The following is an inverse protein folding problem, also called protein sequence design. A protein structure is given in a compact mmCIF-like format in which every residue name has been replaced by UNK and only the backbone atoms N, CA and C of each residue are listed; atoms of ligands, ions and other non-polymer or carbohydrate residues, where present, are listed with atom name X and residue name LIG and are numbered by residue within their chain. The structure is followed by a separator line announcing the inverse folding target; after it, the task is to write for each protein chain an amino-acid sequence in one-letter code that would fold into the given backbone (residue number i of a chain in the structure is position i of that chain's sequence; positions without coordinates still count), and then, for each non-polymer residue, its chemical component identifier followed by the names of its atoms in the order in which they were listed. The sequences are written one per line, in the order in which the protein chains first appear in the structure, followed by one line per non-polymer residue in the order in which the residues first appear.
data_IF_154587846173
#
_entry.id   IF_154587846173
#
_cell.length_a   1.000
_cell.length_b   1.000
_cell.length_c   1.000
_cell.angle_alpha   90.00
_cell.angle_beta   90.00
_cell.angle_gamma   90.00
#
_symmetry.space_group_name_H-M   'P 1'
#
loop_
_entity.id
_entity.type
_entity.pdbx_description
1 polymer ?
#
# COMPACT_ATOMS: atom_id res chain seq x y z
N UNK A 1 -16.04 -15.76 -5.44
CA UNK A 1 -14.87 -15.46 -5.00
C UNK A 1 -13.58 -15.75 -5.79
N UNK A 2 -12.39 -15.21 -5.55
CA UNK A 2 -11.82 -15.13 -6.31
C UNK A 2 -10.18 -16.22 -5.59
N UNK A 3 -9.60 -16.46 -5.93
CA UNK A 3 -8.10 -16.73 -4.95
C UNK A 3 -8.13 -15.67 -3.89
N UNK A 4 -7.69 -15.91 -2.85
CA UNK A 4 -7.28 -15.17 -1.68
C UNK A 4 -5.65 -14.53 -1.94
N UNK A 5 -5.32 -15.15 -2.91
CA UNK A 5 -3.53 -14.54 -3.30
C UNK A 5 -3.38 -14.67 -4.94
N UNK A 6 -2.94 -13.61 -5.36
CA UNK A 6 -3.36 -12.92 -6.80
C UNK A 6 -1.59 -12.83 -7.12
N UNK A 7 -1.18 -12.24 -8.13
CA UNK A 7 0.14 -12.14 -8.66
C UNK A 7 0.17 -10.50 -8.59
N UNK A 8 1.20 -9.92 -7.89
CA UNK A 8 1.44 -8.41 -8.02
C UNK A 8 1.07 -7.89 -9.64
N UNK A 9 1.26 -8.24 -10.49
CA UNK A 9 1.10 -8.08 -12.10
C UNK A 9 -0.83 -7.78 -11.67
N UNK A 10 -1.49 -9.02 -11.40
CA UNK A 10 -3.31 -8.89 -11.02
C UNK A 10 -3.04 -7.79 -10.30
N UNK A 11 -2.41 -7.43 -9.30
CA UNK A 11 -2.67 -6.45 -8.06
C UNK A 11 -2.51 -4.75 -8.76
N UNK A 12 -1.55 -4.54 -9.76
CA UNK A 12 -1.02 -3.48 -10.50
C UNK A 12 -2.48 -3.15 -11.61
N UNK A 13 -2.52 -3.92 -11.97
CA UNK A 13 -3.89 -3.95 -13.06
C UNK A 13 -4.77 -3.11 -12.39
N UNK A 14 -5.44 -3.50 -11.62
CA UNK A 14 -6.40 -2.78 -10.59
C UNK A 14 -5.85 -0.98 -9.83
N UNK A 15 -5.12 -1.11 -9.47
CA UNK A 15 -3.96 -0.07 -8.93
C UNK A 15 -4.09 0.72 -10.30
N UNK A 16 -3.91 0.41 -11.84
CA UNK A 16 -3.62 1.41 -12.78
C UNK A 16 -5.21 1.69 -13.41
N UNK A 17 -5.88 0.69 -13.29
CA UNK A 17 -7.23 0.76 -13.28
C UNK A 17 -8.04 2.29 -12.39
N UNK A 18 -7.81 2.36 -11.21
CA UNK A 18 -7.93 3.30 -9.99
C UNK A 18 -7.14 4.67 -10.63
N UNK A 19 -5.70 4.37 -11.14
CA UNK A 19 -4.97 5.67 -11.48
C UNK A 19 -5.79 6.60 -12.63
N UNK A 20 -5.78 5.48 -13.29
CA UNK A 20 -6.44 6.12 -14.91
C UNK A 20 -7.64 6.97 -14.45
N UNK A 21 -8.55 6.24 -13.80
CA UNK A 21 -9.57 7.30 -13.00
C UNK A 21 -9.86 8.58 -12.73
N UNK A 22 -8.91 8.27 -12.04
CA UNK A 22 -7.87 9.76 -11.04
C UNK A 22 -7.10 10.86 -11.89
N UNK A 23 -7.01 10.31 -13.07
CA UNK A 23 -6.03 11.27 -13.74
C UNK A 23 -7.10 12.02 -14.87
N UNK A 24 -8.32 10.92 -15.29
CA UNK A 24 -9.57 12.27 -15.97
C UNK A 24 -9.60 13.04 -15.08
N UNK A 25 -9.71 12.97 -13.45
CA UNK A 25 -10.62 13.76 -12.63
C UNK A 25 -9.02 15.10 -12.13
N UNK A 26 -8.06 14.36 -11.61
CA UNK A 26 -7.27 15.31 -11.76
C UNK A 26 -6.16 15.78 -12.84
N UNK A 27 -5.96 15.41 -13.73
CA UNK A 27 -5.43 15.72 -15.27
C UNK A 27 -3.98 16.13 -14.37
N UNK A 28 -3.15 17.35 -14.85
CA UNK A 28 -1.70 17.36 -14.97
C UNK A 28 -1.44 17.59 -13.18
N UNK A 29 -2.62 17.65 -12.12
CA UNK A 29 -2.13 17.90 -10.82
C UNK A 29 -2.06 16.69 -10.20
N UNK A 30 -1.83 15.58 -10.79
CA UNK A 30 -1.86 14.39 -10.46
C UNK A 30 -0.64 13.87 -11.23
N UNK A 31 0.80 13.41 -10.68
CA UNK A 31 2.01 12.77 -11.41
C UNK A 31 2.20 11.46 -10.65
N UNK A 32 2.07 10.57 -11.67
CA UNK A 32 2.40 9.26 -11.17
C UNK A 32 3.47 8.62 -11.79
N UNK A 33 4.67 8.30 -10.96
CA UNK A 33 5.69 7.49 -11.21
C UNK A 33 5.94 6.12 -10.74
N UNK A 34 5.99 5.17 -11.44
CA UNK A 34 6.31 3.43 -11.33
C UNK A 34 8.04 3.02 -11.12
N UNK A 35 8.28 2.34 -10.56
CA UNK A 35 9.60 1.89 -10.46
C UNK A 35 9.43 0.46 -9.63
N UNK A 36 9.46 -0.32 -10.93
CA UNK A 36 8.64 -1.89 -10.57
C UNK A 36 10.13 -2.56 -10.90
N UNK A 37 10.24 -3.73 -9.85
CA UNK A 37 11.13 -4.56 -10.95
C UNK A 37 10.45 -5.65 -11.51
N UNK A 38 10.50 -5.64 -13.11
CA UNK A 38 9.71 -6.79 -13.49
C UNK A 38 9.87 -8.31 -12.84
N UNK A 39 10.77 -8.00 -12.62
CA UNK A 39 11.05 -9.98 -12.27
C UNK A 39 9.99 -10.02 -11.12
N UNK A 40 9.47 -9.45 -10.82
CA UNK A 40 8.57 -9.50 -9.29
C UNK A 40 7.29 -9.87 -9.55
N UNK A 41 6.89 -9.84 -10.85
CA UNK A 41 5.85 -9.30 -11.55
C UNK A 41 4.59 -10.74 -10.90
N UNK A 42 6.12 -12.27 -11.12
CA UNK A 42 4.79 -13.12 -10.58
C UNK A 42 4.65 -13.67 -9.38
N UNK A 43 5.17 -12.85 -8.65
CA UNK A 43 5.24 -12.77 -7.35
C UNK A 43 4.18 -13.41 -6.15
N UNK A 44 3.84 -13.74 -5.84
CA UNK A 44 2.63 -14.09 -5.10
C UNK A 44 1.97 -13.45 -4.01
N UNK A 45 1.27 -12.40 -3.71
CA UNK A 45 0.50 -11.43 -2.66
C UNK A 45 -0.84 -11.56 -2.16
N UNK A 46 -1.63 -11.19 -0.88
CA UNK A 46 -2.75 -11.40 -0.55
C UNK A 46 -3.41 -10.51 -1.95
N UNK A 47 -4.71 -10.48 -1.96
CA UNK A 47 -5.39 -9.47 -2.94
C UNK A 47 -5.61 -8.28 -2.20
N UNK A 48 -5.64 -7.30 -2.62
CA UNK A 48 -6.73 -5.95 -2.24
C UNK A 48 -5.34 -5.10 -1.13
N UNK A 49 -4.18 -5.63 -1.43
CA UNK A 49 -2.99 -5.06 -0.57
C UNK A 49 -2.64 -3.77 -0.94
N UNK A 50 -2.39 -3.35 -2.17
CA UNK A 50 -1.69 -2.21 -2.52
C UNK A 50 -3.04 -1.27 -3.15
N UNK A 51 -4.03 -1.20 -3.56
CA UNK A 51 -5.04 -0.86 -3.73
C UNK A 51 -5.34 0.54 -2.45
N UNK A 52 -5.11 -0.21 -1.41
CA UNK A 52 -5.85 1.13 0.00
C UNK A 52 -4.71 1.89 0.04
N UNK A 53 -3.48 1.52 0.01
CA UNK A 53 -2.30 2.25 0.56
C UNK A 53 -2.04 3.90 -0.82
N UNK A 54 -2.50 3.00 -1.81
CA UNK A 54 -2.56 4.03 -2.93
C UNK A 54 -3.81 5.02 -2.93
N UNK A 55 -5.00 4.54 -2.14
CA UNK A 55 -6.03 5.46 -2.49
C UNK A 55 -5.30 6.33 -1.05
N UNK A 56 -5.28 6.10 0.27
CA UNK A 56 -4.78 6.53 1.35
C UNK A 56 -3.26 7.76 0.82
N UNK A 57 -2.96 7.46 -0.31
CA UNK A 57 -1.48 8.22 -0.47
C UNK A 57 -2.46 9.13 -1.19
N UNK A 58 -3.01 8.97 -2.71
CA UNK A 58 -4.33 9.81 -3.19
C UNK A 58 -4.96 10.89 -2.66
N UNK A 59 -5.51 9.98 -0.71
CA UNK A 59 -6.30 10.92 -0.19
C UNK A 59 -5.74 11.86 0.98
N UNK A 60 -4.26 11.53 1.17
CA UNK A 60 -3.45 12.31 2.09
C UNK A 60 -2.34 13.50 1.64
N UNK A 61 -2.49 13.28 -0.17
CA UNK A 61 -1.19 13.70 -1.28
C UNK A 61 -2.10 14.60 -1.95
N UNK A 62 -2.80 13.75 -3.11
CA UNK A 62 -3.48 14.69 -4.18
C UNK A 62 -4.67 16.04 -4.30
N UNK A 63 -5.71 15.14 -3.05
CA UNK A 63 -6.92 16.16 -2.38
C UNK A 63 -6.42 16.74 -1.64
N UNK A 64 -5.56 17.26 -0.63
CA UNK A 64 -4.93 18.02 0.03
C UNK A 64 -4.32 19.01 -0.66
N UNK A 65 -3.90 18.71 -1.95
CA UNK A 65 -2.53 19.72 -2.36
C UNK A 65 -2.88 20.23 -3.69
N UNK A 66 -2.51 21.76 -4.51
CA UNK A 66 -2.73 21.78 -5.76
C UNK A 66 -2.02 21.00 -6.74
N UNK A 67 -1.19 20.45 -6.62
CA UNK A 67 -0.26 19.09 -7.57
C UNK A 67 -0.06 18.07 -6.30
N UNK A 68 0.13 17.13 -6.56
CA UNK A 68 0.35 15.79 -5.54
C UNK A 68 1.23 14.97 -6.65
N UNK A 69 2.22 14.28 -6.38
CA UNK A 69 2.87 13.06 -6.53
C UNK A 69 3.25 12.28 -6.15
N UNK A 70 3.12 10.97 -6.69
CA UNK A 70 2.68 9.93 -6.22
C UNK A 70 4.44 8.83 -7.12
N UNK A 71 4.69 8.09 -6.16
CA UNK A 71 5.96 6.93 -6.48
C UNK A 71 5.28 5.88 -6.08
N UNK A 72 4.95 4.62 -7.27
CA UNK A 72 4.59 3.29 -6.47
C UNK A 72 6.03 2.85 -7.03
N UNK A 73 6.93 1.85 -6.20
CA UNK A 73 8.11 0.79 -6.34
C UNK A 73 7.79 -0.01 -5.59
N UNK A 74 7.96 -1.52 -6.53
CA UNK A 74 8.29 -2.81 -6.22
C UNK A 74 9.39 -3.23 -6.08
N UNK A 75 9.98 -3.51 -5.30
CA UNK A 75 11.51 -4.54 -5.24
C UNK A 75 12.11 -5.24 -4.52
N UNK A 76 12.73 -6.39 -4.04
CA UNK A 76 13.33 -7.01 -3.44
C UNK A 76 14.58 -6.85 -2.76
N UNK A 77 14.99 -7.44 -1.50
CA UNK A 77 16.00 -6.86 -1.02
C UNK A 77 15.98 -8.40 -0.47
N UNK A 78 16.16 -8.46 0.50
CA UNK A 78 15.72 -10.30 1.59
C UNK A 78 14.31 -10.42 1.90
N UNK A 79 13.70 -9.54 1.61
CA UNK A 79 12.10 -9.54 1.63
C UNK A 79 11.31 -9.25 0.59
N UNK A 80 10.11 -8.75 0.25
CA UNK A 80 9.11 -7.83 -0.79
C UNK A 80 8.87 -6.95 -0.37
N UNK A 81 9.29 -5.97 -0.82
CA UNK A 81 8.88 -4.35 -0.61
C UNK A 81 7.96 -3.88 -1.58
N UNK A 82 6.88 -3.70 -1.21
CA UNK A 82 5.47 -2.46 -1.84
C UNK A 82 5.45 -1.12 -1.57
N UNK A 83 5.94 -0.30 -2.23
CA UNK A 83 6.19 1.03 -1.27
C UNK A 83 5.47 2.04 -2.60
N UNK A 84 4.15 3.05 -1.86
CA UNK A 84 3.96 4.38 -2.07
C UNK A 84 4.58 5.73 -1.49
N UNK A 85 4.84 6.34 -2.11
CA UNK A 85 5.32 7.62 -1.82
C UNK A 85 4.41 8.75 -1.98
N UNK A 86 4.45 9.49 -1.74
CA UNK A 86 3.59 10.70 -1.42
C UNK A 86 3.93 12.18 -0.96
N UNK A 87 3.75 13.19 -1.69
CA UNK A 87 3.70 14.50 -1.17
C UNK A 87 2.93 14.59 -0.07
N UNK A 88 3.17 14.95 1.15
CA UNK A 88 2.24 15.52 2.23
C UNK A 88 2.85 15.32 3.13
N UNK A 89 2.50 15.78 4.28
CA UNK A 89 2.81 17.00 5.74
C UNK A 89 1.81 15.96 6.83
N UNK A 90 2.13 15.11 7.78
CA UNK A 90 1.72 14.46 8.76
C UNK A 90 1.65 15.23 10.26
N UNK A 91 0.40 15.46 10.14
CA UNK A 91 0.27 16.05 11.76
C UNK A 91 0.11 15.31 12.87
N UNK A 92 0.25 15.69 14.24
CA UNK A 92 0.43 14.89 15.09
C UNK A 92 -1.04 14.33 15.29
N UNK A 93 -1.76 14.85 15.21
CA UNK A 93 -3.21 13.80 14.72
C UNK A 93 -3.33 12.99 13.76
N UNK A 94 -2.48 13.28 12.68
CA UNK A 94 -2.27 11.76 11.50
C UNK A 94 -1.11 11.13 12.01
N UNK A 95 -0.76 11.19 12.78
CA UNK A 95 0.60 10.46 13.74
C UNK A 95 -0.01 9.38 14.57
N UNK A 96 -1.27 10.29 15.55
CA UNK A 96 -2.04 9.10 15.98
C UNK A 96 -3.24 8.16 15.52
N UNK A 97 -3.56 8.68 14.89
CA UNK A 97 -4.76 8.17 14.15
C UNK A 97 -4.02 6.89 13.07
N UNK A 98 -2.67 6.98 12.85
CA UNK A 98 -2.22 6.18 11.81
C UNK A 98 -1.64 5.21 13.21
N UNK A 99 -1.17 5.44 14.02
CA UNK A 99 0.02 4.27 14.83
C UNK A 99 -1.59 3.08 15.80
N UNK A 100 -2.68 3.71 15.91
CA UNK A 100 -3.46 3.16 16.59
C UNK A 100 -4.50 2.08 14.95
N UNK A 101 -4.07 2.37 14.26
CA UNK A 101 -5.18 1.75 12.87
C UNK A 101 -3.75 0.61 12.74
N UNK A 102 -2.42 0.78 13.04
CA UNK A 102 -1.76 0.07 12.34
C UNK A 102 -1.33 -0.92 13.99
N UNK A 103 -1.75 -0.32 14.84
CA UNK A 103 -1.42 -1.32 16.29
C UNK A 103 -3.10 -2.22 16.50
N UNK A 104 -4.53 -1.93 15.32
CA UNK A 104 -5.31 -2.89 15.58
C UNK A 104 -5.45 -4.11 16.14
N UNK A 105 -5.58 -4.60 16.81
CA UNK A 105 -5.32 -6.61 17.03
C UNK A 105 -6.94 -6.64 16.23
N UNK A 106 -7.77 -6.77 15.99
CA UNK A 106 -9.42 -6.91 15.39
C UNK A 106 -10.25 -7.23 16.56
N UNK A 107 -10.33 -6.66 17.28
CA UNK A 107 -10.80 -7.24 18.49
C UNK A 107 -11.81 -6.05 19.17
N UNK A 108 -11.58 -4.86 18.88
CA UNK A 108 -12.07 -3.69 19.11
C UNK A 108 -13.16 -3.22 18.05
N UNK A 109 -14.14 -2.26 18.58
CA UNK A 109 -14.61 -1.81 17.19
C UNK A 109 -14.54 -0.56 17.46
N UNK A 110 -14.16 -0.48 15.93
CA UNK A 110 -13.72 1.13 15.59
C UNK A 110 -14.85 1.55 14.61
N UNK A 111 -14.87 2.73 14.92
CA UNK A 111 -16.31 3.53 14.46
C UNK A 111 -15.85 4.43 13.22
N UNK A 112 -14.43 3.88 12.99
CA UNK A 112 -13.84 4.77 11.50
C UNK A 112 -14.59 3.77 10.46
N UNK A 113 -15.50 4.83 9.80
CA UNK A 113 -16.30 4.47 8.66
C UNK A 113 -15.77 4.94 7.46
N UNK A 114 -14.51 5.35 7.20
CA UNK A 114 -13.65 5.77 6.50
C UNK A 114 -12.72 4.67 5.40
N UNK A 115 -13.29 4.36 4.13
CA UNK A 115 -12.99 3.02 4.10
C UNK A 115 -11.75 3.06 3.52
N UNK A 116 -10.98 4.46 3.59
CA UNK A 116 -9.72 4.54 3.38
C UNK A 116 -8.63 3.89 4.77
N UNK A 117 -9.45 3.78 5.63
CA UNK A 117 -8.56 3.91 6.79
C UNK A 117 -9.46 2.30 7.36
N UNK A 118 -10.07 1.42 6.88
CA UNK A 118 -10.05 0.46 7.27
C UNK A 118 -9.93 -0.35 6.31
N UNK A 119 -9.15 -0.26 4.85
CA UNK A 119 -8.75 -0.72 4.28
C UNK A 119 -7.24 -0.63 4.79
N UNK A 120 -6.32 0.06 5.46
CA UNK A 120 -5.02 0.10 6.11
C UNK A 120 -5.19 -0.54 7.34
N UNK A 121 -6.14 -0.72 8.07
CA UNK A 121 -5.71 -1.46 9.72
C UNK A 121 -5.88 -3.00 8.89
N UNK A 122 -7.08 -3.50 7.98
CA UNK A 122 -6.55 -5.03 7.22
C UNK A 122 -6.05 -5.19 6.71
N UNK A 123 -5.17 -4.20 5.92
CA UNK A 123 -3.99 -4.74 5.34
C UNK A 123 -2.73 -4.93 6.40
N UNK A 124 -2.75 -3.95 7.09
CA UNK A 124 -1.58 -4.77 7.61
C UNK A 124 -1.68 -5.23 8.79
N UNK A 125 -2.84 -6.14 8.95
CA UNK A 125 -3.64 -7.30 10.07
C UNK A 125 -3.61 -8.52 9.32
N UNK A 126 -3.88 -8.40 7.97
CA UNK A 126 -3.98 -9.59 7.27
C UNK A 126 -2.39 -9.76 7.21
N UNK A 127 -1.21 -8.93 6.72
CA UNK A 127 -0.43 -9.64 6.92
C UNK A 127 0.63 -10.31 7.67
N UNK A 128 -0.26 -9.94 8.77
CA UNK A 128 0.80 -10.22 10.26
C UNK A 128 0.13 -11.08 10.51
N UNK A 129 -1.27 -12.13 10.18
CA UNK A 129 -1.93 -13.04 10.59
C UNK A 129 -1.23 -14.19 9.38
N UNK A 130 -0.91 -13.28 8.28
CA UNK A 130 -0.39 -14.60 7.44
C UNK A 130 1.01 -14.75 7.52
N UNK A 131 2.12 -13.70 7.67
CA UNK A 131 3.31 -14.14 7.42
C UNK A 131 3.81 -13.91 8.76
N UNK A 132 3.65 -13.42 9.68
CA UNK A 132 3.98 -13.34 11.57
C UNK A 132 3.98 -11.79 11.71
N UNK A 133 4.24 -11.53 12.88
CA UNK A 133 4.53 -10.03 13.07
C UNK A 133 5.42 -9.25 12.73
N UNK A 134 6.74 -9.78 11.76
CA UNK A 134 7.73 -8.96 11.25
C UNK A 134 7.29 -8.04 10.18
N UNK A 135 6.27 -8.89 9.73
CA UNK A 135 5.97 -8.14 8.13
C UNK A 135 4.73 -7.77 8.38
N UNK A 136 4.28 -6.80 7.61
CA UNK A 136 3.15 -5.28 7.62
C UNK A 136 3.47 -4.29 6.92
N UNK A 137 2.37 -3.24 7.31
CA UNK A 137 2.52 -2.29 6.90
C UNK A 137 3.12 -0.93 7.87
N UNK A 138 3.82 -0.03 7.36
CA UNK A 138 4.19 0.89 8.06
C UNK A 138 4.29 2.22 7.26
N UNK A 139 3.63 3.21 8.00
CA UNK A 139 3.51 4.40 7.34
C UNK A 139 4.51 5.60 7.52
N UNK A 140 4.95 6.42 7.51
CA UNK A 140 5.62 7.51 7.65
C UNK A 140 6.49 9.10 7.28
N UNK A 141 6.11 9.70 8.06
CA UNK A 141 7.16 10.76 7.21
C UNK A 141 8.65 10.36 7.02
N UNK A 142 9.03 10.22 5.83
CA UNK A 142 10.46 9.89 5.52
C UNK A 142 11.54 11.31 5.33
N UNK A 143 11.21 12.83 4.68
CA UNK A 143 11.08 13.65 4.74
C UNK A 143 10.16 14.88 5.10
N UNK A 144 10.57 16.12 5.09
CA UNK A 144 9.45 17.08 4.94
C UNK A 144 8.77 17.07 3.83
N UNK A 145 7.44 17.32 3.87
CA UNK A 145 6.66 17.09 3.08
C UNK A 145 6.99 15.58 2.07
N UNK A 146 6.94 14.61 2.59
CA UNK A 146 7.03 13.03 2.09
C UNK A 146 6.50 12.31 2.91
N UNK A 147 5.57 11.69 2.31
CA UNK A 147 5.22 10.06 3.32
C UNK A 147 5.14 8.70 2.22
N UNK A 148 5.97 7.90 3.31
CA UNK A 148 5.74 6.76 2.80
C UNK A 148 5.34 5.35 3.65
N UNK A 149 4.46 4.85 2.68
CA UNK A 149 3.62 3.76 2.66
C UNK A 149 4.46 2.45 2.27
N UNK A 150 4.83 1.66 3.62
CA UNK A 150 6.09 0.45 3.09
C UNK A 150 5.07 -0.90 3.37
N UNK A 151 4.84 -1.75 2.85
CA UNK A 151 4.41 -2.93 2.98
C UNK A 151 5.82 -4.05 2.59
N UNK A 152 5.70 -4.62 3.82
CA UNK A 152 6.74 -5.93 3.53
C UNK A 152 6.29 -7.01 3.95
N UNK A 153 6.61 -8.12 2.72
CA UNK A 153 6.45 -9.32 2.96
C UNK A 153 7.31 -10.26 2.53
N UNK A 154 7.12 -11.84 3.13
CA UNK A 154 8.15 -12.57 2.23
C UNK A 154 8.24 -12.38 0.84
N UNK A 155 9.44 -13.12 -0.12
CA UNK A 155 9.55 -13.38 -1.33
C UNK A 155 8.61 -14.86 -1.23
N UNK A 156 7.83 -15.17 -2.45
CA UNK A 156 7.38 -16.46 -2.56
C UNK A 156 8.46 -17.23 -3.55
N UNK A 157 8.60 -18.20 -3.31
CA UNK A 157 9.48 -18.75 -4.09
C UNK A 157 8.67 -19.05 -6.10
N UNK A 158 9.89 -19.37 -7.06
CA UNK A 158 9.19 -19.71 -8.23
C UNK A 158 8.52 -21.03 -8.09
N UNK A 159 7.73 -21.01 -8.69
CA UNK A 159 6.31 -22.09 -8.95
C UNK A 159 7.06 -23.47 -9.01
N UNK A 160 8.24 -23.46 -9.20
CA UNK A 160 9.23 -24.91 -9.25
C UNK A 160 9.90 -25.41 -7.86
N UNK A 161 10.18 -24.40 -7.02
CA UNK A 161 10.66 -24.32 -5.66
C UNK A 161 9.68 -25.05 -4.54
N UNK A 162 8.34 -25.19 -4.42
CA UNK A 162 7.26 -25.31 -3.87
C UNK A 162 6.93 -26.59 -3.39
N UNK A 163 8.02 -27.46 -4.22
CA UNK A 163 8.10 -29.29 -3.99
C UNK A 163 9.12 -29.65 -3.60
N UNK A 164 9.94 -28.88 -2.85
CA UNK A 164 11.04 -28.85 -2.20
C UNK A 164 10.63 -29.34 -0.82
#
# INVERSE_FOLDING_TARGET
GGSPVVSISEELRYVDAYLYILSERYGERLSVEKDIDESLLDQAVPRLILQPIVENAVEHGVEKRTNGAIVLRIFAKKHLYLEVENDGVMTDQDRENISRLLSWDGTSEDNETRMGRIGIRNVNRRLKILYGEMYGLTIEEIAPESILARIMLPLTHAQGDLNV
#
